data_IF_841194945225
#
_entry.id   IF_841194945225
#
_cell.length_a   1.000
_cell.length_b   1.000
_cell.length_c   1.000
_cell.angle_alpha   90.00
_cell.angle_beta   90.00
_cell.angle_gamma   90.00
#
_symmetry.space_group_name_H-M   'P 1'
#
loop_
_entity.id
_entity.type
_entity.pdbx_description
1 polymer ?
#
# COMPACT_ATOMS: atom_id res chain seq x y z
N UNK A 1 20.61 -21.32 -0.54
CA UNK A 1 19.81 -20.49 -1.38
C UNK A 1 20.62 -19.94 -2.55
N UNK A 2 20.13 -19.81 -3.17
CA UNK A 2 20.41 -19.88 -4.70
C UNK A 2 21.15 -18.33 -4.73
N UNK A 3 22.66 -17.80 -4.63
CA UNK A 3 22.75 -16.94 -4.58
C UNK A 3 22.93 -15.28 -6.30
N UNK A 4 23.06 -16.87 -7.37
CA UNK A 4 22.97 -16.00 -8.33
C UNK A 4 21.49 -15.31 -8.76
N UNK A 5 20.24 -16.37 -8.31
CA UNK A 5 19.02 -15.87 -8.62
C UNK A 5 19.05 -14.26 -7.51
N UNK A 6 19.28 -14.74 -6.41
CA UNK A 6 19.67 -13.10 -5.10
C UNK A 6 19.88 -12.10 -5.98
N UNK A 7 20.93 -12.09 -6.78
CA UNK A 7 21.61 -11.04 -6.93
C UNK A 7 20.87 -10.34 -8.16
N UNK A 8 20.18 -11.20 -9.32
CA UNK A 8 19.87 -11.14 -10.20
C UNK A 8 18.42 -10.39 -10.19
N UNK A 9 17.38 -10.60 -8.94
CA UNK A 9 16.41 -10.21 -8.10
C UNK A 9 17.15 -8.78 -7.74
N UNK A 10 18.26 -8.54 -6.93
CA UNK A 10 18.31 -7.48 -5.97
C UNK A 10 18.90 -6.50 -7.06
N UNK A 11 19.72 -6.62 -7.91
CA UNK A 11 20.00 -5.71 -8.83
C UNK A 11 18.84 -5.41 -9.94
N UNK A 12 17.83 -6.10 -10.47
CA UNK A 12 16.62 -5.75 -10.81
C UNK A 12 15.59 -4.54 -9.97
N UNK A 13 15.50 -5.15 -8.98
CA UNK A 13 14.68 -4.54 -7.92
C UNK A 13 15.23 -2.98 -7.79
N UNK A 14 16.95 -2.86 -7.76
CA UNK A 14 17.63 -1.40 -7.50
C UNK A 14 16.87 -1.18 -8.48
N UNK A 15 17.52 -1.25 -10.00
CA UNK A 15 17.50 -0.54 -10.70
C UNK A 15 15.55 0.00 -11.08
N UNK A 16 15.00 -0.79 -11.25
CA UNK A 16 13.39 -0.24 -10.56
C UNK A 16 12.97 0.43 -9.63
N UNK A 17 13.02 0.54 -8.34
CA UNK A 17 13.15 1.19 -7.45
C UNK A 17 14.14 2.90 -8.04
N UNK A 18 15.09 2.76 -8.13
CA UNK A 18 16.12 4.06 -8.77
C UNK A 18 15.36 4.93 -10.01
N UNK A 19 14.73 3.81 -10.84
CA UNK A 19 14.23 4.41 -12.00
C UNK A 19 13.13 5.31 -11.81
N UNK A 20 12.46 5.21 -10.70
CA UNK A 20 10.89 5.64 -9.79
C UNK A 20 11.17 6.80 -8.60
N UNK A 21 12.71 7.07 -8.45
CA UNK A 21 13.11 8.23 -7.71
C UNK A 21 13.07 7.51 -6.51
N UNK A 22 12.83 6.40 -5.95
CA UNK A 22 12.49 6.18 -4.20
C UNK A 22 13.59 5.74 -3.77
N UNK A 23 14.10 6.01 -2.15
CA UNK A 23 14.73 5.77 -1.45
C UNK A 23 14.37 4.18 -1.20
N UNK A 24 15.28 3.22 -0.60
CA UNK A 24 14.99 2.11 0.26
C UNK A 24 13.93 1.93 1.03
N UNK A 25 14.10 3.13 2.01
CA UNK A 25 12.67 3.31 2.95
C UNK A 25 11.69 3.71 2.15
N UNK A 26 11.65 4.08 1.60
CA UNK A 26 10.08 4.75 0.53
C UNK A 26 9.81 3.05 -0.31
N UNK A 27 10.43 2.37 -0.75
CA UNK A 27 10.30 0.98 -1.73
C UNK A 27 10.08 -0.04 0.18
N UNK A 28 10.25 0.03 0.85
CA UNK A 28 10.16 -0.70 2.05
C UNK A 28 8.73 -0.44 2.62
N UNK A 29 8.90 0.61 3.13
CA UNK A 29 7.09 1.42 3.84
C UNK A 29 5.90 1.20 2.51
N UNK A 30 6.38 0.98 1.69
CA UNK A 30 5.38 0.36 0.71
C UNK A 30 5.07 -0.98 0.38
N UNK A 31 5.79 -1.75 0.94
CA UNK A 31 6.14 -3.09 0.58
C UNK A 31 5.34 -3.78 1.70
N UNK A 32 5.38 -2.95 2.84
CA UNK A 32 5.36 -3.71 4.33
C UNK A 32 6.48 -4.19 4.58
N UNK A 33 7.24 -3.69 4.76
CA UNK A 33 8.42 -4.61 5.01
C UNK A 33 9.58 -4.04 5.55
N UNK A 34 10.56 -4.32 6.64
CA UNK A 34 11.76 -3.44 7.13
C UNK A 34 12.62 -2.96 6.08
N UNK A 35 13.03 -2.61 6.52
CA UNK A 35 14.42 -1.47 5.77
C UNK A 35 15.43 -2.37 5.25
N UNK A 36 15.97 -2.57 6.41
CA UNK A 36 17.12 -4.10 6.63
C UNK A 36 16.75 -4.84 5.29
N UNK A 37 15.69 -5.93 5.96
CA UNK A 37 15.45 -7.08 4.87
C UNK A 37 15.12 -6.61 3.34
N UNK A 38 14.43 -5.15 3.21
CA UNK A 38 14.60 -4.90 1.26
C UNK A 38 15.90 -4.50 1.40
N UNK A 39 16.80 -4.02 1.46
CA UNK A 39 17.71 -3.63 1.47
C UNK A 39 19.05 -5.07 1.67
N UNK A 40 18.81 -5.90 2.32
CA UNK A 40 19.50 -7.21 2.09
C UNK A 40 18.78 -8.11 0.93
N UNK A 41 17.78 -8.09 0.05
CA UNK A 41 17.00 -8.10 -1.36
C UNK A 41 17.93 -7.36 -2.30
N UNK A 42 18.41 -6.09 -2.37
CA UNK A 42 18.94 -5.11 -3.17
C UNK A 42 20.50 -5.78 -3.27
N UNK A 43 20.53 -6.11 -2.19
CA UNK A 43 22.39 -6.60 -2.07
C UNK A 43 22.66 -8.28 -2.67
N UNK A 44 21.39 -8.89 -3.19
CA UNK A 44 21.60 -10.18 -3.43
C UNK A 44 21.61 -11.31 -2.19
N UNK A 45 21.53 -10.64 -0.57
CA UNK A 45 21.99 -11.50 0.61
C UNK A 45 20.71 -12.42 0.90
N UNK A 46 19.18 -12.26 0.28
CA UNK A 46 17.88 -12.43 0.93
C UNK A 46 17.37 -13.03 -0.64
N UNK A 47 16.91 -13.92 -0.42
CA UNK A 47 15.62 -14.20 -1.57
C UNK A 47 14.54 -13.53 -1.10
N UNK A 48 13.07 -12.83 -1.42
CA UNK A 48 12.02 -12.57 -1.02
C UNK A 48 10.94 -14.13 -1.20
N UNK A 49 10.19 -13.67 -0.45
CA UNK A 49 9.13 -15.19 -0.56
C UNK A 49 8.43 -14.85 -2.13
N UNK A 50 7.92 -15.90 -2.53
CA UNK A 50 6.94 -15.79 -4.15
C UNK A 50 5.81 -14.34 -3.53
N UNK A 51 5.56 -14.25 -2.64
CA UNK A 51 4.18 -13.27 -2.20
C UNK A 51 5.12 -11.65 -2.28
N UNK A 52 6.24 -11.61 -1.61
CA UNK A 52 7.03 -10.95 -1.47
C UNK A 52 7.87 -10.14 -2.80
N UNK A 53 7.76 -11.18 -3.90
CA UNK A 53 8.17 -10.94 -4.90
C UNK A 53 7.18 -10.37 -5.88
N UNK A 54 6.14 -10.90 -6.05
CA UNK A 54 4.90 -9.95 -6.53
C UNK A 54 4.54 -8.88 -6.20
N UNK A 55 4.69 -8.87 -5.00
CA UNK A 55 4.30 -7.44 -4.16
C UNK A 55 5.48 -6.37 -4.69
N UNK A 56 7.14 -6.55 -4.80
CA UNK A 56 8.10 -6.17 -5.38
C UNK A 56 7.68 -5.24 -6.87
N UNK A 57 7.30 -6.70 -7.54
CA UNK A 57 6.65 -6.02 -8.65
C UNK A 57 5.54 -5.22 -8.80
N UNK A 58 4.59 -5.20 -8.45
CA UNK A 58 3.69 -4.23 -8.15
C UNK A 58 3.91 -3.06 -7.84
N UNK A 59 4.45 -2.96 -6.46
CA UNK A 59 4.82 -1.72 -5.99
C UNK A 59 6.48 -0.89 -7.15
N UNK A 60 7.23 -1.56 -7.37
CA UNK A 60 8.22 -1.10 -8.59
C UNK A 60 7.56 -1.17 -9.68
N UNK A 61 6.21 -1.86 -10.34
CA UNK A 61 5.94 -1.43 -11.55
C UNK A 61 6.62 -2.46 -12.98
N UNK A 62 7.04 -3.73 -12.35
CA UNK A 62 7.70 -4.04 -13.45
C UNK A 62 7.06 -5.80 -13.02
N UNK A 63 7.24 -6.44 -14.33
CA UNK A 63 7.05 -8.18 -14.32
C UNK A 63 7.84 -8.89 -13.15
N UNK A 64 7.40 -9.56 -12.89
CA UNK A 64 8.30 -10.41 -12.63
C UNK A 64 9.12 -11.48 -13.41
N UNK A 65 9.01 -11.64 -14.49
CA UNK A 65 10.23 -11.91 -15.78
C UNK A 65 10.92 -10.99 -15.77
N UNK A 66 10.91 -9.81 -15.11
CA UNK A 66 12.22 -9.00 -15.44
C UNK A 66 12.81 -9.06 -14.06
N UNK A 67 11.91 -8.76 -12.72
CA UNK A 67 12.68 -9.13 -11.61
C UNK A 67 13.73 -10.62 -11.33
N UNK A 68 13.25 -11.63 -12.41
CA UNK A 68 13.81 -12.73 -12.59
C UNK A 68 14.97 -12.77 -13.74
N UNK A 69 14.93 -11.56 -13.63
CA UNK A 69 16.30 -11.76 -15.32
C UNK A 69 15.61 -12.10 -16.31
N UNK A 70 14.97 -12.70 -16.64
CA UNK A 70 13.75 -13.54 -17.63
C UNK A 70 13.41 -12.41 -18.95
N UNK A 71 13.33 -11.01 -18.49
CA UNK A 71 12.79 -10.15 -19.28
C UNK A 71 13.27 -8.85 -19.44
N UNK A 72 13.73 -7.66 -20.29
CA UNK A 72 14.39 -6.65 -20.11
C UNK A 72 13.54 -5.30 -19.49
N UNK A 73 13.66 -4.88 -18.63
CA UNK A 73 13.64 -3.68 -17.75
C UNK A 73 13.01 -2.57 -18.61
N UNK A 74 11.77 -2.98 -18.92
CA UNK A 74 10.96 -1.45 -19.80
C UNK A 74 10.24 -0.70 -18.72
N UNK A 75 10.48 0.08 -18.17
CA UNK A 75 10.13 1.17 -17.46
C UNK A 75 8.21 1.66 -17.87
N UNK A 76 7.34 1.40 -17.74
CA UNK A 76 5.85 1.75 -17.91
C UNK A 76 5.72 0.63 -18.90
N UNK A 77 6.47 -0.47 -19.92
CA UNK A 77 5.98 -1.50 -20.55
C UNK A 77 4.69 -2.54 -19.74
N UNK A 78 4.54 -2.09 -18.15
CA UNK A 78 3.95 -2.87 -17.32
C UNK A 78 2.61 -1.56 -17.68
N UNK A 79 1.72 -1.81 -19.01
CA UNK A 79 0.69 -1.33 -19.15
C UNK A 79 -0.43 -2.28 -19.11
N UNK A 80 0.00 -3.68 -19.30
CA UNK A 80 -0.51 -4.71 -19.93
C UNK A 80 -0.61 -6.08 -19.10
N UNK A 81 0.30 -5.95 -18.01
CA UNK A 81 0.17 -7.26 -16.75
C UNK A 81 -0.56 -6.91 -15.36
N UNK A 82 -1.57 -5.86 -15.74
CA UNK A 82 -1.99 -5.02 -14.01
C UNK A 82 -3.05 -4.25 -15.06
N UNK A 83 -4.42 -4.62 -16.15
CA UNK A 83 -5.47 -3.27 -15.71
C UNK A 83 -5.79 -3.08 -14.51
N UNK A 84 -5.09 -2.62 -13.14
CA UNK A 84 -5.40 -2.22 -12.64
C UNK A 84 -4.31 -0.70 -13.38
N UNK A 85 -5.04 0.49 -13.80
CA UNK A 85 -4.45 1.26 -14.31
C UNK A 85 -4.35 1.85 -12.65
N UNK A 86 -3.01 2.60 -12.24
CA UNK A 86 -3.18 3.27 -10.80
C UNK A 86 -4.43 4.45 -11.09
N UNK A 87 -5.30 4.14 -10.32
CA UNK A 87 -6.47 5.22 -10.34
C UNK A 87 -6.43 5.97 -11.02
N UNK A 88 -6.56 6.65 -11.90
CA UNK A 88 -6.00 7.56 -12.70
C UNK A 88 -6.54 8.73 -11.99
N UNK A 89 -5.54 9.46 -11.42
CA UNK A 89 -5.57 10.20 -10.17
C UNK A 89 -7.32 11.06 -10.28
N UNK A 90 -8.04 10.70 -9.41
CA UNK A 90 -9.34 11.09 -9.43
C UNK A 90 -8.91 13.05 -9.93
N UNK A 91 -10.18 13.40 -10.73
CA UNK A 91 -10.14 14.74 -10.79
C UNK A 91 -9.97 15.13 -9.80
N UNK A 92 -10.32 15.10 -8.60
CA UNK A 92 -10.32 15.66 -6.84
C UNK A 92 -8.88 15.84 -6.66
N UNK A 93 -8.09 14.25 -6.56
CA UNK A 93 -6.82 14.03 -6.54
C UNK A 93 -5.90 15.20 -7.28
N UNK A 94 -6.07 15.18 -8.51
CA UNK A 94 -5.45 16.51 -9.54
C UNK A 94 -5.19 17.46 -8.93
N UNK A 95 -6.57 17.67 -8.72
CA UNK A 95 -6.56 19.22 -8.41
C UNK A 95 -6.33 19.62 -6.75
N UNK A 96 -5.68 18.47 -6.01
CA UNK A 96 -5.14 18.85 -4.88
C UNK A 96 -4.04 18.29 -4.79
N UNK A 97 -3.16 17.77 -5.90
CA UNK A 97 -2.02 17.60 -6.50
C UNK A 97 -1.16 18.54 -6.81
N UNK A 98 -2.03 19.63 -7.73
CA UNK A 98 -1.72 21.22 -8.38
C UNK A 98 -1.94 22.02 -7.59
N UNK A 99 -2.37 22.09 -6.49
CA UNK A 99 -2.52 23.34 -5.94
C UNK A 99 -1.50 23.02 -4.62
N UNK A 100 -1.40 21.70 -3.89
CA UNK A 100 -0.07 21.32 -3.41
C UNK A 100 1.20 21.87 -4.04
N UNK A 101 1.65 21.66 -5.08
CA UNK A 101 2.94 21.69 -5.93
C UNK A 101 2.97 23.58 -6.14
N UNK A 102 2.04 24.25 -5.71
CA UNK A 102 2.02 25.70 -5.82
C UNK A 102 2.18 26.31 -4.36
N UNK A 103 2.26 25.24 -3.46
CA UNK A 103 1.99 26.00 -2.10
C UNK A 103 3.08 26.33 -1.32
N UNK A 104 3.04 27.01 -0.19
CA UNK A 104 4.19 27.32 0.37
C UNK A 104 4.68 25.77 1.28
N UNK A 105 6.32 25.83 1.46
CA UNK A 105 6.35 24.37 2.35
C UNK A 105 5.27 24.32 3.81
N UNK A 106 4.66 25.55 4.51
CA UNK A 106 4.39 25.63 5.42
C UNK A 106 3.15 25.12 5.20
N UNK A 107 2.65 25.24 3.96
CA UNK A 107 0.83 24.96 3.78
C UNK A 107 1.06 23.52 3.72
N UNK A 108 2.14 23.08 2.80
CA UNK A 108 2.31 21.35 2.85
C UNK A 108 2.14 20.91 4.01
N UNK A 109 2.82 21.04 5.10
CA UNK A 109 3.25 20.85 6.40
C UNK A 109 1.73 20.90 7.19
N UNK A 110 0.63 21.73 7.13
CA UNK A 110 -0.23 21.63 7.55
C UNK A 110 -1.43 21.09 6.85
N UNK A 111 -1.53 20.95 5.51
CA UNK A 111 -2.18 19.42 4.75
C UNK A 111 -1.88 18.29 5.49
N UNK A 112 -0.25 18.17 5.64
CA UNK A 112 -0.52 16.43 6.17
C UNK A 112 -0.81 16.51 7.51
N UNK A 113 -0.77 17.24 8.36
CA UNK A 113 -1.13 17.43 9.98
C UNK A 113 -2.78 17.11 9.50
N UNK A 114 -3.48 17.80 9.08
CA UNK A 114 -4.35 17.38 8.68
C UNK A 114 -4.99 15.83 8.38
N UNK A 115 -4.61 15.85 7.55
CA UNK A 115 -4.65 14.34 6.67
C UNK A 115 -4.76 13.40 7.90
N UNK A 116 -2.87 12.97 8.44
CA UNK A 116 -3.06 12.18 9.64
C UNK A 116 -4.08 12.19 10.68
N UNK A 117 -4.95 13.63 11.56
CA UNK A 117 -5.90 13.88 11.88
C UNK A 117 -6.79 12.99 11.67
N UNK A 118 -7.73 13.38 9.85
CA UNK A 118 -8.53 12.27 9.49
C UNK A 118 -8.63 11.19 9.45
N UNK A 119 -7.38 10.54 8.95
CA UNK A 119 -6.93 8.77 9.35
C UNK A 119 -7.54 7.90 10.22
N UNK A 120 -6.92 8.71 11.51
CA UNK A 120 -7.06 8.84 13.16
C UNK A 120 -8.36 8.67 13.43
N UNK A 121 -9.49 9.41 12.77
CA UNK A 121 -10.73 9.92 13.42
C UNK A 121 -11.78 8.52 12.28
N UNK A 122 -11.42 8.15 11.50
CA UNK A 122 -11.78 7.51 10.43
C UNK A 122 -11.36 5.84 11.15
N UNK A 123 -10.62 5.61 11.32
CA UNK A 123 -9.57 4.32 12.15
C UNK A 123 -10.64 4.53 13.19
N UNK A 124 -10.37 5.08 14.39
CA UNK A 124 -11.73 4.99 15.13
C UNK A 124 -12.65 4.89 15.44
N UNK A 125 -13.17 5.69 14.51
CA UNK A 125 -14.82 5.67 14.01
C UNK A 125 -15.60 3.81 13.39
N UNK A 126 -13.94 3.53 12.57
CA UNK A 126 -13.94 1.92 12.50
C UNK A 126 -13.51 0.61 13.59
N UNK A 127 -13.50 1.40 14.52
CA UNK A 127 -13.32 0.64 15.99
C UNK A 127 -14.02 0.71 17.42
N UNK A 128 -15.13 1.40 17.26
CA UNK A 128 -16.52 1.17 18.42
C UNK A 128 -17.18 -0.30 18.20
N UNK A 129 -16.82 -0.98 19.07
CA UNK A 129 -18.23 -2.47 19.05
C UNK A 129 -19.11 -2.05 19.36
N UNK A 130 -20.34 -2.54 18.19
CA UNK A 130 -21.91 -2.32 17.72
C UNK A 130 -22.14 -2.87 19.60
N UNK A 131 -21.73 -2.51 20.57
CA UNK A 131 -22.78 -2.70 21.87
C UNK A 131 -24.25 -1.85 22.53
N UNK A 132 -24.80 -2.06 21.34
CA UNK A 132 -26.44 -1.83 21.76
C UNK A 132 -27.83 -2.27 21.07
N UNK A 133 -27.80 -3.79 21.13
CA UNK A 133 -29.24 -4.25 20.37
C UNK A 133 -29.46 -5.26 21.54
N UNK A 134 -29.80 -5.11 22.89
CA UNK A 134 -30.33 -6.06 23.66
C UNK A 134 -30.81 -5.45 25.19
N UNK A 135 -31.68 -4.39 24.57
CA UNK A 135 -33.02 -3.84 25.89
C UNK A 135 -34.36 -3.68 25.12
N UNK A 136 -35.09 -4.53 24.58
CA UNK A 136 -36.59 -4.36 25.22
C UNK A 136 -37.27 -5.23 24.41
N UNK A 137 -37.66 -6.04 24.85
CA UNK A 137 -39.26 -6.84 24.96
C UNK A 137 -39.65 -7.72 26.33
N UNK A 138 -39.40 -7.34 27.22
CA UNK A 138 -39.90 -7.47 28.58
C UNK A 138 -42.18 -7.16 28.06
N UNK A 139 -42.35 -8.90 28.51
CA UNK A 139 -43.40 -9.26 28.51
C UNK A 139 -44.24 -8.20 29.25
N UNK A 140 -45.39 -7.78 29.17
CA UNK A 140 -46.60 -7.73 30.03
C UNK A 140 -47.52 -9.05 30.05
N UNK A 141 -47.27 -9.68 31.13
CA UNK A 141 -48.62 -10.54 32.04
C UNK A 141 -49.32 -9.63 31.97
N UNK A 142 -50.49 -10.58 31.15
CA UNK A 142 -52.05 -10.64 32.53
C UNK A 142 -52.66 -11.52 32.05
N UNK A 143 -52.95 -12.20 33.24
CA UNK A 143 -54.43 -12.68 33.66
C UNK A 143 -55.54 -12.11 32.95
N UNK A 144 -56.71 -12.91 32.20
CA UNK A 144 -57.93 -12.53 32.48
C UNK A 144 -58.63 -14.06 31.78
N UNK A 145 -59.77 -13.78 32.33
CA UNK A 145 -60.42 -15.37 32.26
C UNK A 145 -61.13 -14.83 31.08
N UNK A 146 -61.46 -16.12 30.29
CA UNK A 146 -62.91 -16.34 29.94
C UNK A 146 -63.55 -17.57 29.31
N UNK A 147 -63.87 -18.90 29.54
CA UNK A 147 -64.38 -19.86 28.62
C UNK A 147 -63.91 -21.27 29.32
#
# INVERSE_FOLDING_TARGET
MNKELAKSIGSAARQARTALGLTQEDAAERLDVSVEFYARIERGNSLPSVPTLARIAAVLGVSADALLGRAPFAPGASATWMQVAPPADTPEVRRVVRMLRRASPGSVRLVSMLLKEIDRRLQAVSAEPTEASDASNAKPSDDAADE
#
